data_IF_270298952798
#
_entry.id   IF_270298952798
#
_cell.length_a   1.000
_cell.length_b   1.000
_cell.length_c   1.000
_cell.angle_alpha   90.00
_cell.angle_beta   90.00
_cell.angle_gamma   90.00
#
_symmetry.space_group_name_H-M   'P 1'
#
loop_
_entity.id
_entity.type
_entity.pdbx_description
1 polymer ?
#
# COMPACT_ATOMS: atom_id res chain seq x y z
N UNK A 1 22.51 -0.40 12.48
CA UNK A 1 21.80 -0.46 11.64
C UNK A 1 20.00 0.43 10.94
N UNK A 2 20.92 1.67 10.46
CA UNK A 2 20.07 2.54 10.04
C UNK A 2 19.13 2.20 9.63
N UNK A 3 17.53 2.41 10.14
CA UNK A 3 16.30 2.22 9.34
C UNK A 3 16.20 3.07 8.63
N UNK A 4 16.43 4.11 8.28
CA UNK A 4 16.03 5.71 8.04
C UNK A 4 16.95 5.45 7.07
N UNK A 5 17.05 4.88 5.78
CA UNK A 5 18.01 5.37 4.64
C UNK A 5 16.94 6.18 3.72
N UNK A 6 15.99 6.61 3.81
CA UNK A 6 14.79 6.79 3.06
C UNK A 6 13.80 7.37 3.49
N UNK A 7 13.64 8.70 3.76
CA UNK A 7 12.55 9.61 4.27
C UNK A 7 11.08 9.57 3.61
N UNK A 8 10.93 9.19 2.68
CA UNK A 8 10.25 8.53 1.60
C UNK A 8 9.33 8.02 2.28
N UNK A 9 10.34 6.22 2.14
CA UNK A 9 9.65 5.68 2.59
C UNK A 9 9.11 5.33 3.75
N UNK A 10 9.93 6.39 5.02
CA UNK A 10 9.01 6.20 6.58
C UNK A 10 8.18 7.12 6.23
N UNK A 11 7.78 8.09 5.38
CA UNK A 11 6.64 9.12 5.26
C UNK A 11 5.33 7.94 4.86
N UNK A 12 5.43 6.95 4.01
CA UNK A 12 4.47 6.41 3.38
C UNK A 12 4.31 5.29 4.56
N UNK A 13 5.39 4.28 5.62
CA UNK A 13 5.03 3.75 6.05
C UNK A 13 3.77 4.33 7.46
N UNK A 14 4.66 5.49 7.85
CA UNK A 14 3.52 6.41 9.00
C UNK A 14 2.02 6.48 8.73
N UNK A 15 1.88 6.87 7.20
CA UNK A 15 0.73 7.26 6.71
C UNK A 15 0.18 5.55 6.76
N UNK A 16 0.46 5.05 6.15
CA UNK A 16 -0.16 3.59 6.31
C UNK A 16 -0.48 3.27 7.64
N UNK A 17 0.40 3.41 8.92
CA UNK A 17 0.34 3.02 10.22
C UNK A 17 -0.72 3.68 10.40
N UNK A 18 -0.97 5.39 10.69
CA UNK A 18 -1.77 6.08 10.67
C UNK A 18 -3.45 5.92 10.49
N UNK A 19 -3.44 5.38 9.01
CA UNK A 19 -4.79 5.19 8.44
C UNK A 19 -4.95 3.52 9.00
N UNK A 20 -4.11 2.34 10.02
CA UNK A 20 -4.45 1.61 9.68
C UNK A 20 -5.19 1.77 11.47
N UNK A 21 -4.25 2.11 11.95
CA UNK A 21 -4.67 2.58 13.83
C UNK A 21 -6.05 2.85 13.54
N UNK A 22 -6.10 4.28 12.91
CA UNK A 22 -7.91 4.73 12.80
C UNK A 22 -8.36 3.85 12.74
N UNK A 23 -8.62 3.05 11.25
CA UNK A 23 -9.84 2.32 11.41
C UNK A 23 -9.85 1.06 12.42
N UNK A 24 -8.71 0.12 12.90
CA UNK A 24 -8.61 -0.93 14.21
C UNK A 24 -9.65 -0.03 15.05
N UNK A 25 -8.97 1.23 15.11
CA UNK A 25 -9.80 1.99 16.86
C UNK A 25 -11.12 2.19 17.05
N UNK A 26 -11.69 2.36 14.88
CA UNK A 26 -12.88 2.86 15.03
C UNK A 26 -14.03 1.35 15.36
N UNK A 27 -13.45 0.69 15.01
CA UNK A 27 -13.87 -1.09 14.55
C UNK A 27 -14.22 -1.80 15.91
N UNK A 28 -12.90 -1.76 16.37
CA UNK A 28 -12.95 -2.77 17.37
C UNK A 28 -13.52 -2.14 18.93
N UNK A 29 -13.08 -0.97 19.32
CA UNK A 29 -12.78 0.04 20.43
C UNK A 29 -14.45 0.24 20.24
N UNK A 30 -15.54 0.03 21.91
CA UNK A 30 -16.50 0.10 21.81
C UNK A 30 -16.20 0.55 23.34
N UNK A 31 -15.95 -0.33 24.13
CA UNK A 31 -16.07 0.10 25.99
C UNK A 31 -15.08 1.31 26.58
N UNK A 32 -15.96 2.00 26.37
CA UNK A 32 -14.98 3.38 26.96
C UNK A 32 -15.03 3.42 28.93
N UNK A 33 -15.42 2.17 29.56
CA UNK A 33 -15.74 2.01 31.34
C UNK A 33 -14.59 2.07 31.60
N UNK A 34 -13.53 1.23 31.22
CA UNK A 34 -12.02 1.43 31.94
C UNK A 34 -10.75 1.64 30.76
N UNK A 35 -9.81 1.96 31.38
CA UNK A 35 -8.71 2.55 31.03
C UNK A 35 -7.98 1.39 29.99
N UNK A 36 -8.23 0.04 30.15
CA UNK A 36 -7.74 -0.95 29.44
C UNK A 36 -8.45 -1.93 28.41
N UNK A 37 -8.04 -2.26 27.43
CA UNK A 37 -8.74 -2.99 26.78
C UNK A 37 -9.15 -4.37 27.20
N UNK A 38 -10.46 -4.85 27.00
CA UNK A 38 -11.42 -5.78 26.84
C UNK A 38 -10.52 -7.32 25.97
N UNK A 39 -10.81 -8.25 26.60
CA UNK A 39 -10.64 -9.57 25.74
C UNK A 39 -10.63 -9.75 24.48
N UNK A 40 -11.85 -8.97 23.94
CA UNK A 40 -12.62 -8.92 23.05
C UNK A 40 -12.18 -7.62 22.20
N UNK A 41 -12.07 -6.57 22.71
CA UNK A 41 -10.94 -5.65 21.89
C UNK A 41 -9.81 -6.01 21.36
N UNK A 42 -9.26 -6.86 22.59
CA UNK A 42 -7.73 -7.31 21.50
C UNK A 42 -7.65 -8.27 21.01
N UNK A 43 -8.84 -8.97 20.70
CA UNK A 43 -8.50 -10.20 19.82
C UNK A 43 -9.22 -9.41 18.79
N UNK A 44 -10.12 -8.46 18.72
CA UNK A 44 -10.77 -7.62 17.02
C UNK A 44 -9.25 -6.80 16.86
N UNK A 45 -8.65 -6.67 17.46
CA UNK A 45 -7.63 -5.23 17.01
C UNK A 45 -6.21 -5.84 16.01
N UNK A 46 -6.28 -7.14 17.10
CA UNK A 46 -5.02 -8.62 16.12
C UNK A 46 -5.67 -8.83 15.12
N UNK A 47 -7.25 -9.48 14.87
CA UNK A 47 -7.32 -9.95 13.18
C UNK A 47 -7.83 -8.74 12.46
N UNK A 48 -7.91 -7.68 12.61
CA UNK A 48 -8.71 -5.93 12.31
C UNK A 48 -7.25 -5.98 11.38
N UNK A 49 -6.14 -6.06 11.57
CA UNK A 49 -4.85 -5.52 11.23
C UNK A 49 -4.07 -6.58 10.40
N UNK A 50 -4.67 -7.79 10.84
CA UNK A 50 -4.21 -9.66 9.85
C UNK A 50 -5.17 -9.46 8.84
N UNK A 51 -6.39 -9.14 9.01
CA UNK A 51 -7.46 -8.55 7.87
C UNK A 51 -6.94 -7.99 6.80
N UNK A 52 -6.79 -6.17 7.35
CA UNK A 52 -6.40 -5.01 6.34
C UNK A 52 -5.00 -5.48 5.82
N UNK A 53 -4.02 -6.24 6.18
CA UNK A 53 -2.54 -6.37 5.33
C UNK A 53 -3.22 -7.69 4.32
N UNK A 54 -4.20 -8.45 4.71
CA UNK A 54 -4.20 -9.61 3.52
C UNK A 54 -5.54 -8.63 2.55
N UNK A 55 -6.47 -8.12 2.52
CA UNK A 55 -6.81 -7.19 2.12
C UNK A 55 -6.20 -6.44 1.13
N UNK A 56 -5.30 -5.61 1.47
CA UNK A 56 -4.55 -5.09 0.62
C UNK A 56 -3.06 -5.16 -0.11
N UNK A 57 -2.99 -6.77 0.52
CA UNK A 57 -2.29 -7.44 -0.62
C UNK A 57 -3.31 -8.06 -1.93
N UNK A 58 -4.36 -8.41 -1.64
CA UNK A 58 -5.14 -9.33 -2.35
C UNK A 58 -5.74 -7.60 -3.54
N UNK A 59 -6.07 -6.46 -3.06
CA UNK A 59 -6.41 -5.71 -3.40
C UNK A 59 -5.37 -5.18 -4.80
N UNK A 60 -4.02 -5.00 -3.91
CA UNK A 60 -2.99 -4.70 -5.00
C UNK A 60 -2.99 -6.04 -6.18
N UNK A 61 -3.18 -6.92 -6.12
CA UNK A 61 -3.30 -7.84 -7.32
C UNK A 61 -4.35 -7.72 -8.62
N UNK A 62 -5.45 -7.49 -7.75
CA UNK A 62 -7.03 -7.20 -8.50
C UNK A 62 -6.66 -6.23 -9.28
N UNK A 63 -6.05 -4.86 -9.15
CA UNK A 63 -5.97 -3.61 -9.50
C UNK A 63 -5.22 -3.92 -10.51
N UNK A 64 -3.75 -4.65 -10.24
CA UNK A 64 -3.08 -4.73 -11.15
C UNK A 64 -3.75 -5.43 -12.78
N UNK A 65 -4.50 -6.76 -12.31
CA UNK A 65 -5.31 -6.83 -13.33
C UNK A 65 -6.41 -6.08 -13.78
N UNK A 66 -6.94 -5.27 -13.11
CA UNK A 66 -8.45 -4.64 -13.42
C UNK A 66 -7.89 -3.16 -14.20
N UNK A 67 -7.06 -2.46 -13.42
CA UNK A 67 -6.89 -1.13 -14.15
C UNK A 67 -6.52 -0.62 -15.21
N UNK A 68 -5.87 -1.81 -15.96
CA UNK A 68 -5.36 -1.69 -17.40
C UNK A 68 -6.97 -1.63 -18.27
N UNK A 69 -7.51 -2.50 -17.78
CA UNK A 69 -8.71 -3.04 -18.70
C UNK A 69 -10.07 -1.96 -18.56
N UNK A 70 -9.76 -0.93 -17.51
CA UNK A 70 -11.04 -0.22 -17.34
C UNK A 70 -10.18 1.53 -17.50
N UNK A 71 -8.80 1.72 -17.00
CA UNK A 71 -8.69 2.48 -17.37
C UNK A 71 -7.93 3.08 -18.85
N UNK A 72 -7.35 1.83 -19.57
CA UNK A 72 -7.07 2.14 -20.72
C UNK A 72 -8.13 1.81 -22.31
N UNK A 73 -9.34 2.20 -21.75
CA UNK A 73 -10.50 1.58 -22.72
C UNK A 73 -11.06 2.91 -23.29
N UNK A 74 -10.98 3.97 -22.34
CA UNK A 74 -11.02 5.38 -23.62
C UNK A 74 -9.64 5.84 -24.63
N UNK A 75 -9.74 5.03 -25.53
CA UNK A 75 -9.13 4.95 -26.80
C UNK A 75 -8.27 6.03 -27.37
N UNK A 76 -7.08 5.71 -27.72
CA UNK A 76 -5.53 5.67 -28.71
C UNK A 76 -4.99 4.34 -28.40
N UNK A 77 -4.82 4.56 -29.91
CA UNK A 77 -3.60 3.06 -29.71
C UNK A 77 -2.09 2.83 -28.72
N UNK A 78 -2.13 1.45 -28.12
CA UNK A 78 -1.01 1.04 -27.05
C UNK A 78 0.17 1.65 -27.89
N UNK A 79 1.16 1.84 -26.67
CA UNK A 79 2.81 2.40 -26.83
C UNK A 79 3.28 0.62 -26.24
N UNK A 80 3.04 0.05 -26.74
CA UNK A 80 3.44 -1.93 -26.03
C UNK A 80 5.06 -1.66 -26.59
N UNK A 81 5.84 -0.57 -27.22
CA UNK A 81 7.22 -0.46 -27.21
C UNK A 81 7.97 0.23 -26.10
N UNK A 82 7.78 0.59 -25.30
CA UNK A 82 8.09 1.37 -24.07
C UNK A 82 8.61 0.33 -23.12
N UNK A 83 8.47 -0.44 -23.00
CA UNK A 83 8.88 -1.58 -22.16
C UNK A 83 10.18 -2.91 -21.96
N UNK A 84 10.39 -2.28 -23.24
CA UNK A 84 12.19 -2.89 -23.81
C UNK A 84 13.09 -2.07 -23.88
N UNK A 85 13.20 -1.30 -23.28
CA UNK A 85 14.94 -1.23 -22.99
C UNK A 85 16.11 -1.52 -21.97
N UNK A 86 16.80 -2.07 -22.33
CA UNK A 86 17.78 -2.22 -21.01
C UNK A 86 18.82 -1.40 -21.26
N UNK A 87 19.35 -0.34 -20.16
CA UNK A 87 19.69 0.95 -20.54
C UNK A 87 21.09 0.68 -19.33
N UNK A 88 22.20 0.27 -20.04
CA UNK A 88 23.49 1.09 -19.71
C UNK A 88 24.11 -0.41 -20.55
N UNK A 89 25.24 0.50 -21.17
CA UNK A 89 26.02 1.79 -21.11
C UNK A 89 26.29 2.30 -22.61
N UNK A 90 27.29 3.74 -22.71
CA UNK A 90 28.30 4.11 -23.22
C UNK A 90 28.18 5.62 -24.27
N UNK A 91 28.61 6.18 -23.96
CA UNK A 91 28.79 7.60 -24.64
C UNK A 91 28.94 7.43 -26.33
N UNK A 92 28.80 8.76 -26.66
CA UNK A 92 29.65 9.27 -27.83
C UNK A 92 28.87 11.11 -27.94
N UNK A 93 29.38 11.75 -27.87
CA UNK A 93 29.64 12.84 -28.46
C UNK A 93 28.68 14.20 -29.48
N UNK A 94 28.59 15.40 -29.31
CA UNK A 94 29.00 16.31 -30.49
C UNK A 94 27.25 16.15 -30.85
N UNK A 95 26.53 17.22 -30.65
CA UNK A 95 27.36 18.99 -31.36
C UNK A 95 26.79 19.65 -30.27
#
# INVERSE_FOLDING_TARGET
MNIIQNVQQLKEFLSVYNTLTERCFNFCIRDYTNPKLTNEEDSCVNQCITKQLLVNRRFMLVFGDQAPKVLFKQGEPSPTEAVLQPQTPVADNLQ
#
